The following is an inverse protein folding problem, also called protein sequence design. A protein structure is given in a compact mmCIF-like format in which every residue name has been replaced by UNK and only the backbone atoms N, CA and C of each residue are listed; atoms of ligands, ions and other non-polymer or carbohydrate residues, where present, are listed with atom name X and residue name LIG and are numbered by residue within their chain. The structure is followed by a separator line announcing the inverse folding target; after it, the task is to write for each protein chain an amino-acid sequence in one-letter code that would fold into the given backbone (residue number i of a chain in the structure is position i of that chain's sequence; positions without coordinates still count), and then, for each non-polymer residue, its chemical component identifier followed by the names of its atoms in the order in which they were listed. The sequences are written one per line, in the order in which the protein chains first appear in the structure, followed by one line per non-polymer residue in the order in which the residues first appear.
data_IF_976852144279
#
_entry.id   IF_976852144279
#
_cell.length_a   1.000
_cell.length_b   1.000
_cell.length_c   1.000
_cell.angle_alpha   90.00
_cell.angle_beta   90.00
_cell.angle_gamma   90.00
#
_symmetry.space_group_name_H-M   'P 1'
#
loop_
_entity.id
_entity.type
_entity.pdbx_description
1 polymer ?
#
# COMPACT_ATOMS: atom_id res chain seq x y z
N UNK A 1 -29.01 -25.66 4.88
CA UNK A 1 -28.17 -24.45 5.73
C UNK A 1 -28.53 -24.17 7.01
N UNK A 2 -28.57 -24.49 7.70
CA UNK A 2 -29.67 -23.67 9.01
C UNK A 2 -28.69 -22.66 10.09
N UNK A 3 -29.38 -21.77 10.02
CA UNK A 3 -28.80 -20.98 10.61
C UNK A 3 -28.67 -21.68 12.39
N UNK A 4 -27.55 -21.00 13.29
CA UNK A 4 -27.76 -21.84 14.32
C UNK A 4 -28.95 -20.63 15.71
N UNK A 5 -29.82 -21.31 16.29
CA UNK A 5 -30.89 -20.29 17.34
C UNK A 5 -30.56 -19.49 17.72
N UNK A 6 -29.23 -19.05 18.13
CA UNK A 6 -28.87 -18.49 18.87
C UNK A 6 -29.18 -16.63 18.27
N UNK A 7 -29.08 -16.73 16.75
CA UNK A 7 -29.28 -15.47 15.65
C UNK A 7 -30.49 -15.08 16.22
N UNK A 8 -31.58 -15.88 16.85
CA UNK A 8 -32.87 -15.42 16.64
C UNK A 8 -33.44 -14.54 18.16
N UNK A 9 -32.81 -14.32 18.87
CA UNK A 9 -32.86 -13.71 20.41
C UNK A 9 -31.66 -13.18 21.00
N UNK A 10 -31.23 -12.43 19.97
CA UNK A 10 -31.01 -10.86 20.65
C UNK A 10 -32.00 -9.72 19.94
N UNK A 11 -32.30 -9.22 21.15
CA UNK A 11 -33.28 -8.20 21.50
C UNK A 11 -32.30 -6.88 21.26
N UNK A 12 -32.07 -6.64 19.65
CA UNK A 12 -31.63 -5.63 19.32
C UNK A 12 -32.19 -4.37 20.51
N UNK A 13 -31.61 -3.10 21.01
CA UNK A 13 -32.37 -2.37 21.75
C UNK A 13 -32.82 -1.41 20.61
N UNK A 14 -34.22 -0.91 20.85
CA UNK A 14 -35.06 -0.11 19.87
C UNK A 14 -34.30 1.50 19.84
N UNK A 15 -33.50 1.25 18.72
CA UNK A 15 -32.76 2.56 18.68
C UNK A 15 -33.59 3.53 17.96
N UNK A 16 -34.31 4.38 18.55
CA UNK A 16 -34.99 5.83 18.61
C UNK A 16 -34.27 6.64 17.55
N UNK A 17 -33.07 6.39 17.39
CA UNK A 17 -32.12 7.30 16.58
C UNK A 17 -32.62 7.25 15.42
N UNK A 18 -32.56 9.09 14.61
CA UNK A 18 -32.51 9.27 13.53
C UNK A 18 -32.10 8.06 12.80
N UNK A 19 -31.95 7.39 12.05
CA UNK A 19 -31.21 7.34 10.83
C UNK A 19 -30.36 8.04 10.19
N UNK A 20 -28.77 8.01 10.34
CA UNK A 20 -27.86 8.47 9.66
C UNK A 20 -27.96 8.26 8.15
N UNK A 21 -28.24 9.18 6.95
CA UNK A 21 -27.85 9.07 5.32
C UNK A 21 -26.51 9.44 5.34
N UNK A 22 -25.86 8.61 4.41
CA UNK A 22 -24.83 8.98 4.26
C UNK A 22 -24.66 8.66 2.33
N UNK A 23 -24.64 9.50 1.14
CA UNK A 23 -24.28 9.08 0.04
C UNK A 23 -23.18 7.61 -0.17
N UNK A 24 -22.32 7.91 0.56
CA UNK A 24 -21.23 6.90 0.70
C UNK A 24 -20.97 6.29 2.16
N UNK A 25 -20.92 4.51 1.74
CA UNK A 25 -20.02 3.85 2.97
C UNK A 25 -18.71 2.89 2.59
N UNK A 26 -18.23 3.47 3.44
CA UNK A 26 -16.96 2.40 2.86
C UNK A 26 -16.40 1.33 4.51
N UNK A 27 -16.22 0.18 3.86
CA UNK A 27 -15.69 -0.28 5.03
C UNK A 27 -14.25 -1.10 5.26
N UNK A 28 -13.79 -0.86 6.21
CA UNK A 28 -12.40 -1.14 6.65
C UNK A 28 -11.20 0.56 6.06
N UNK A 29 -10.99 0.68 7.49
CA UNK A 29 -10.04 1.93 7.06
C UNK A 29 -8.43 1.58 7.32
N UNK A 30 -8.40 0.58 6.34
CA UNK A 30 -6.89 0.29 6.28
C UNK A 30 -6.22 1.52 4.71
N UNK A 31 -5.33 1.37 4.11
CA UNK A 31 -5.10 2.34 3.39
C UNK A 31 -6.21 2.37 2.10
N UNK A 32 -6.52 1.45 1.25
CA UNK A 32 -6.86 1.26 0.42
C UNK A 32 -8.69 1.93 0.42
N UNK A 33 -9.13 1.65 2.24
CA UNK A 33 -10.43 2.18 2.57
C UNK A 33 -10.28 3.66 3.15
N UNK A 34 -9.07 4.28 3.50
CA UNK A 34 -8.89 5.23 4.11
C UNK A 34 -8.79 6.14 2.33
N UNK A 35 -7.80 6.28 1.59
CA UNK A 35 -7.52 6.30 0.22
C UNK A 35 -9.33 6.60 -0.33
N UNK A 36 -10.01 5.57 -1.15
CA UNK A 36 -11.52 5.49 -1.34
C UNK A 36 -12.48 6.44 -0.82
N UNK A 37 -12.32 6.15 1.00
CA UNK A 37 -13.39 7.57 1.49
C UNK A 37 -12.85 9.16 1.75
N UNK A 38 -11.60 9.37 1.34
CA UNK A 38 -10.55 10.58 0.99
C UNK A 38 -11.06 11.19 -0.16
N UNK A 39 -11.12 10.01 -1.28
CA UNK A 39 -11.53 10.91 -2.56
C UNK A 39 -13.12 11.04 -2.40
N UNK A 40 -14.03 10.01 -2.36
CA UNK A 40 -15.48 10.39 -1.95
C UNK A 40 -15.80 11.44 -1.10
N UNK A 41 -15.44 11.17 -0.21
CA UNK A 41 -15.84 12.65 0.80
C UNK A 41 -15.40 13.75 0.05
N UNK A 42 -14.85 14.04 -1.03
CA UNK A 42 -14.80 15.37 -2.11
C UNK A 42 -16.58 15.41 -2.93
N UNK A 43 -17.68 14.32 -3.01
CA UNK A 43 -18.30 14.19 -4.01
C UNK A 43 -19.50 13.98 -3.19
N UNK A 44 -19.48 13.32 -1.82
CA UNK A 44 -20.71 13.51 -0.75
C UNK A 44 -20.68 12.94 0.42
N UNK A 45 -21.55 13.18 1.07
CA UNK A 45 -21.50 12.87 2.70
C UNK A 45 -20.51 11.17 2.84
N UNK A 46 -19.88 11.17 3.31
CA UNK A 46 -19.24 9.98 3.68
C UNK A 46 -19.03 9.39 5.13
N UNK A 47 -19.16 8.03 5.25
CA UNK A 47 -18.75 7.35 6.58
C UNK A 47 -17.87 6.40 6.13
N UNK A 48 -16.80 6.14 7.07
CA UNK A 48 -15.49 4.82 7.01
C UNK A 48 -16.22 4.24 8.59
N UNK A 49 -16.33 3.08 8.09
CA UNK A 49 -16.54 2.27 9.19
C UNK A 49 -15.12 1.25 9.67
N UNK A 50 -14.69 1.21 10.81
CA UNK A 50 -13.38 0.58 10.89
C UNK A 50 -13.87 -0.95 12.47
N UNK A 51 -13.63 -2.05 12.04
CA UNK A 51 -13.92 -3.24 13.32
C UNK A 51 -12.75 -3.09 14.25
N UNK A 52 -11.83 -2.62 13.97
CA UNK A 52 -10.39 -2.65 15.10
C UNK A 52 -10.45 -0.73 15.72
N UNK A 53 -10.20 -1.08 17.06
CA UNK A 53 -9.82 0.17 17.94
C UNK A 53 -9.41 1.47 16.87
N UNK A 54 -8.81 1.00 16.00
CA UNK A 54 -8.03 1.81 14.90
C UNK A 54 -7.22 1.53 14.09
N UNK A 55 -7.76 2.75 13.10
CA UNK A 55 -7.26 2.18 11.59
C UNK A 55 -5.90 1.97 11.62
N UNK A 56 -5.37 1.10 10.15
CA UNK A 56 -4.24 -0.01 9.55
C UNK A 56 -4.01 -0.45 10.81
N UNK A 57 -4.46 -1.58 11.13
CA UNK A 57 -4.18 -2.37 12.48
C UNK A 57 -3.46 -3.29 11.44
N UNK A 58 -3.65 -4.37 10.64
CA UNK A 58 -4.07 -5.07 9.80
C UNK A 58 -2.08 -4.54 8.69
N UNK A 59 -2.73 -4.85 7.53
CA UNK A 59 -1.84 -5.19 6.25
C UNK A 59 -1.48 -3.64 5.95
N UNK A 60 -1.83 -2.95 6.49
CA UNK A 60 -1.22 -1.53 6.41
C UNK A 60 -0.30 -1.41 6.99
N UNK A 61 -0.54 -1.30 8.76
CA UNK A 61 0.61 -1.74 9.85
C UNK A 61 1.58 -2.52 9.60
N UNK A 62 1.85 -3.59 8.93
CA UNK A 62 2.83 -4.16 8.77
C UNK A 62 3.15 -4.51 6.90
N UNK A 63 3.17 -3.39 6.53
CA UNK A 63 3.59 -3.29 5.37
C UNK A 63 5.27 -3.48 4.99
N UNK A 64 6.00 -4.05 3.78
CA UNK A 64 7.12 -3.77 3.48
C UNK A 64 7.49 -2.20 2.96
N UNK A 65 5.99 -1.28 2.74
CA UNK A 65 6.45 0.12 2.19
C UNK A 65 7.35 0.03 1.48
N UNK A 66 7.20 -0.38 0.22
CA UNK A 66 8.19 0.12 -0.75
C UNK A 66 7.10 0.49 -2.46
N UNK A 67 7.48 1.52 -2.91
CA UNK A 67 7.21 1.66 -3.95
C UNK A 67 7.89 1.00 -4.99
N UNK A 68 7.65 0.57 -6.37
CA UNK A 68 8.88 -0.84 -6.75
C UNK A 68 8.04 -0.65 -8.21
N UNK A 69 8.43 0.59 -9.29
CA UNK A 69 8.23 1.20 -10.57
C UNK A 69 7.68 -0.81 -10.91
N UNK A 70 8.31 -1.70 -11.56
CA UNK A 70 8.90 -2.67 -11.90
C UNK A 70 7.85 -3.97 -11.52
N UNK A 71 6.70 -3.58 -10.33
CA UNK A 71 6.35 -4.91 -9.98
C UNK A 71 5.46 -5.38 -10.14
N UNK A 72 4.90 -6.86 -10.21
CA UNK A 72 3.89 -7.49 -11.05
C UNK A 72 3.48 -7.38 -12.24
N UNK A 73 2.56 -7.57 -12.40
CA UNK A 73 1.82 -7.63 -13.71
C UNK A 73 2.06 -6.34 -14.41
N UNK A 74 1.89 -6.09 -16.34
CA UNK A 74 1.52 -4.69 -16.76
C UNK A 74 0.54 -3.76 -15.83
N UNK A 75 -0.51 -4.58 -15.39
CA UNK A 75 -1.81 -4.04 -15.16
C UNK A 75 -1.57 -3.12 -13.68
N UNK A 76 -0.79 -3.52 -12.97
CA UNK A 76 -0.01 -3.67 -11.59
C UNK A 76 1.07 -2.43 -11.35
N UNK A 77 1.95 -2.26 -12.20
CA UNK A 77 2.90 -1.67 -12.62
C UNK A 77 2.04 -0.16 -13.23
N UNK A 78 1.10 -0.32 -14.31
CA UNK A 78 0.42 0.61 -14.57
C UNK A 78 -0.21 1.69 -13.52
N UNK A 79 -0.69 1.07 -12.36
CA UNK A 79 -1.34 1.59 -11.42
C UNK A 79 -0.66 2.06 -10.74
N UNK A 80 0.57 1.13 -10.12
CA UNK A 80 1.75 2.03 -9.46
C UNK A 80 2.77 3.65 -10.23
N UNK A 81 3.05 3.57 -11.46
CA UNK A 81 3.34 4.31 -11.82
C UNK A 81 2.47 5.58 -12.05
N UNK A 82 0.89 5.34 -12.35
CA UNK A 82 0.51 6.34 -12.31
C UNK A 82 0.29 7.00 -10.58
N UNK A 83 0.02 5.81 -9.87
CA UNK A 83 0.02 6.46 -8.85
C UNK A 83 1.31 7.54 -7.76
N UNK A 84 2.67 7.60 -8.41
CA UNK A 84 3.85 8.05 -8.59
C UNK A 84 4.04 9.37 -8.29
N UNK A 85 3.30 9.90 -9.21
CA UNK A 85 3.21 12.11 -9.76
C UNK A 85 2.38 12.36 -7.84
N UNK A 86 1.27 11.49 -7.25
CA UNK A 86 0.96 11.93 -6.43
C UNK A 86 1.46 11.62 -5.20
N UNK A 87 2.52 10.33 -4.80
CA UNK A 87 3.57 10.31 -3.62
C UNK A 87 5.00 11.21 -3.26
N UNK A 88 4.76 11.58 -5.14
CA UNK A 88 6.03 12.08 -5.42
C UNK A 88 5.67 13.81 -4.47
N UNK A 89 4.96 14.39 -5.04
CA UNK A 89 4.12 15.71 -4.84
C UNK A 89 2.94 15.29 -4.31
N UNK A 90 2.42 15.28 -2.53
CA UNK A 90 1.33 15.21 -2.26
C UNK A 90 0.80 16.69 -2.33
N UNK A 91 -0.92 16.55 -2.33
CA UNK A 91 -1.28 17.86 -2.26
C UNK A 91 -0.71 18.85 -0.60
N UNK A 92 -1.04 19.78 -0.59
CA UNK A 92 -0.35 20.72 0.78
C UNK A 92 -1.45 20.55 1.80
N UNK A 93 -0.53 20.07 2.65
CA UNK A 93 -1.40 19.83 4.34
C UNK A 93 -1.14 17.73 4.16
N UNK A 94 -0.70 17.12 3.12
CA UNK A 94 -1.24 15.34 2.95
C UNK A 94 -0.39 15.32 4.30
N UNK A 95 0.80 15.60 3.86
CA UNK A 95 2.20 15.23 4.38
C UNK A 95 3.07 16.26 4.77
N UNK A 96 3.93 16.27 6.07
CA UNK A 96 4.37 17.43 6.59
C UNK A 96 6.15 16.36 5.93
N UNK A 97 6.25 15.96 5.60
CA UNK A 97 7.53 15.12 4.94
C UNK A 97 7.47 14.50 3.95
N UNK A 98 8.95 14.15 3.14
CA UNK A 98 8.42 13.25 1.75
C UNK A 98 7.98 11.89 1.77
N UNK A 99 6.78 11.66 1.56
CA UNK A 99 6.25 10.15 1.42
C UNK A 99 7.04 9.11 1.02
N UNK A 100 8.12 9.28 0.03
CA UNK A 100 9.23 8.44 -0.48
C UNK A 100 10.44 8.53 -0.62
N UNK A 101 11.40 8.10 -0.36
CA UNK A 101 12.65 8.03 0.10
C UNK A 101 13.29 7.14 -1.21
N UNK A 102 14.73 7.26 -1.35
CA UNK A 102 15.21 6.40 -2.40
C UNK A 102 15.94 5.61 -1.54
N UNK A 103 16.00 3.87 -2.21
CA UNK A 103 16.26 3.13 -1.18
C UNK A 103 17.07 1.92 -2.61
N UNK A 104 16.84 2.00 -3.39
CA UNK A 104 17.03 0.68 -4.43
C UNK A 104 16.57 -0.64 -4.17
N UNK A 105 16.53 -1.80 -4.42
CA UNK A 105 15.97 -3.08 -4.02
C UNK A 105 17.26 -3.99 -5.02
N UNK A 106 17.22 -5.37 -4.34
CA UNK A 106 18.39 -6.45 -4.94
C UNK A 106 17.41 -7.62 -5.18
N UNK A 107 17.17 -8.25 -5.92
CA UNK A 107 16.92 -9.64 -6.45
C UNK A 107 18.14 -10.43 -6.21
N UNK A 108 18.42 -11.54 -5.83
CA UNK A 108 19.35 -12.43 -5.21
C UNK A 108 18.66 -13.92 -5.89
N UNK A 109 19.43 -14.91 -6.64
CA UNK A 109 19.25 -15.88 -6.54
C UNK A 109 20.44 -17.28 -6.18
N UNK A 110 19.86 -18.26 -5.60
CA UNK A 110 20.60 -19.09 -5.19
C UNK A 110 21.35 -19.81 -6.39
N UNK A 111 20.01 -20.22 -7.05
CA UNK A 111 19.29 -21.31 -8.18
C UNK A 111 18.25 -20.55 -9.03
N UNK A 112 18.31 -20.06 -10.30
CA UNK A 112 17.07 -19.63 -10.41
C UNK A 112 16.45 -20.36 -12.17
N UNK A 113 16.17 -21.69 -11.97
CA UNK A 113 15.84 -22.89 -12.85
C UNK A 113 14.46 -22.73 -13.31
N UNK A 114 13.38 -21.50 -13.23
CA UNK A 114 12.25 -21.16 -13.09
C UNK A 114 12.75 -19.56 -14.07
N UNK A 115 13.40 -18.92 -14.42
CA UNK A 115 14.22 -18.21 -15.16
C UNK A 115 13.46 -16.53 -14.05
N UNK A 116 13.18 -16.37 -12.94
CA UNK A 116 12.24 -15.67 -12.24
C UNK A 116 13.21 -14.64 -12.35
N UNK A 117 14.32 -14.13 -12.57
CA UNK A 117 15.25 -13.14 -12.66
C UNK A 117 15.49 -12.81 -14.28
N UNK A 118 15.36 -13.61 -15.06
CA UNK A 118 15.45 -13.79 -16.71
C UNK A 118 13.85 -12.85 -17.21
N UNK A 119 12.46 -13.22 -16.58
CA UNK A 119 11.62 -12.37 -16.38
C UNK A 119 11.48 -11.04 -16.32
N UNK A 120 11.94 -10.96 -14.78
CA UNK A 120 12.07 -9.39 -14.44
C UNK A 120 13.13 -8.28 -15.33
N UNK A 121 13.87 -8.97 -15.93
CA UNK A 121 14.78 -8.30 -17.13
C UNK A 121 13.76 -8.23 -18.34
N UNK A 122 13.00 -9.03 -19.09
CA UNK A 122 12.22 -8.84 -20.18
C UNK A 122 11.17 -7.77 -20.19
N UNK A 123 10.93 -7.31 -19.16
CA UNK A 123 9.37 -6.28 -18.95
C UNK A 123 9.60 -4.92 -18.42
N UNK A 124 10.87 -4.22 -18.83
CA UNK A 124 11.17 -3.33 -18.15
C UNK A 124 10.58 -2.18 -18.43
N UNK A 125 10.20 -1.11 -17.39
CA UNK A 125 10.13 0.25 -17.77
C UNK A 125 11.05 1.40 -18.13
N UNK A 126 10.76 1.49 -19.83
CA UNK A 126 12.14 2.55 -20.25
C UNK A 126 12.73 3.31 -19.23
N UNK A 127 12.49 4.03 -18.08
CA UNK A 127 12.71 5.53 -17.13
C UNK A 127 12.91 4.24 -16.15
N UNK A 128 13.10 3.27 -15.71
CA UNK A 128 13.18 2.47 -14.24
C UNK A 128 14.30 0.79 -15.08
N UNK A 129 15.12 1.26 -14.86
CA UNK A 129 16.23 -0.27 -15.36
C UNK A 129 16.25 -0.54 -14.34
N UNK A 130 16.56 -2.17 -14.07
CA UNK A 130 17.24 -3.10 -13.82
C UNK A 130 18.45 -3.28 -14.75
N UNK A 131 19.31 -3.59 -13.92
CA UNK A 131 20.87 -4.50 -13.77
C UNK A 131 21.20 -5.31 -13.48
N UNK A 132 21.46 -6.73 -14.25
CA UNK A 132 21.97 -7.52 -13.75
C UNK A 132 24.00 -6.68 -13.25
N UNK A 133 24.03 -7.24 -11.94
CA UNK A 133 25.49 -6.46 -11.49
C UNK A 133 25.96 -7.96 -10.82
N UNK A 134 27.08 -8.20 -10.16
CA UNK A 134 28.01 -8.84 -10.09
C UNK A 134 27.78 -9.31 -8.41
N UNK A 135 27.88 -10.50 -8.28
CA UNK A 135 27.78 -10.81 -6.57
C UNK A 135 28.79 -9.98 -5.72
N UNK A 136 29.75 -10.13 -6.14
CA UNK A 136 30.73 -8.63 -4.90
C UNK A 136 30.17 -7.50 -5.24
N UNK A 137 29.65 -7.29 -6.04
CA UNK A 137 28.91 -5.90 -6.06
C UNK A 137 27.46 -5.55 -5.23
N UNK A 138 26.59 -6.72 -5.51
CA UNK A 138 25.74 -6.82 -4.77
C UNK A 138 26.10 -6.94 -3.14
N UNK A 139 26.79 -7.90 -3.11
CA UNK A 139 27.53 -7.59 -1.08
C UNK A 139 27.73 -6.19 -0.93
N UNK A 140 28.24 -5.84 -1.48
CA UNK A 140 28.62 -4.15 -1.41
C UNK A 140 27.49 -3.53 -1.17
N UNK A 141 26.79 -3.59 -1.55
CA UNK A 141 25.31 -2.79 -1.64
C UNK A 141 24.55 -3.28 -0.11
N UNK A 142 24.59 -4.54 -0.11
CA UNK A 142 23.81 -4.94 0.80
C UNK A 142 24.84 -6.04 1.79
N UNK A 143 26.04 -5.32 2.22
CA UNK A 143 26.78 -5.72 3.04
C UNK A 143 26.02 -7.66 4.44
N UNK A 144 25.01 -7.81 4.65
CA UNK A 144 24.74 -9.32 5.32
C UNK A 144 24.45 -10.04 4.38
N UNK A 145 24.70 -9.90 3.04
CA UNK A 145 24.14 -10.74 1.94
C UNK A 145 25.79 -11.57 2.18
N UNK A 146 26.14 -13.47 1.71
CA UNK A 146 27.12 -13.77 2.24
C UNK A 146 27.91 -14.07 0.75
N UNK A 147 28.86 -13.77 0.40
CA UNK A 147 29.58 -14.44 -0.87
C UNK A 147 29.40 -15.39 -1.18
N UNK A 148 29.13 -15.79 -2.24
CA UNK A 148 29.00 -17.28 -2.68
C UNK A 148 27.78 -18.06 -2.93
N UNK A 149 26.65 -17.38 -1.85
CA UNK A 149 25.37 -18.12 -1.30
C UNK A 149 24.55 -18.27 -2.38
N UNK A 150 24.99 -17.07 -3.34
CA UNK A 150 23.84 -16.92 -4.81
C UNK A 150 24.89 -16.32 -6.08
N UNK A 151 24.28 -16.85 -6.88
CA UNK A 151 25.09 -16.73 -8.60
C UNK A 151 25.20 -15.59 -9.24
N UNK A 152 23.32 -15.25 -9.31
CA UNK A 152 23.11 -14.04 -9.94
C UNK A 152 22.49 -12.97 -8.50
N UNK A 153 22.35 -11.63 -9.29
CA UNK A 153 22.00 -10.62 -8.53
C UNK A 153 21.27 -9.41 -9.46
N UNK A 154 20.36 -9.16 -9.49
CA UNK A 154 19.76 -7.75 -10.20
C UNK A 154 19.94 -6.76 -9.27
N UNK A 155 19.88 -5.16 -9.15
CA UNK A 155 19.15 -3.90 -8.93
C UNK A 155 18.70 -3.02 -9.39
N UNK A 156 17.54 -3.07 -8.84
CA UNK A 156 16.37 -1.98 -9.19
C UNK A 156 17.27 -0.67 -8.59
N UNK A 157 17.38 0.57 -9.10
CA UNK A 157 17.56 1.79 -8.64
C UNK A 157 16.34 2.60 -8.09
N UNK A 158 15.24 2.61 -8.82
CA UNK A 158 14.23 2.98 -8.80
C UNK A 158 13.20 2.96 -8.12
N UNK A 159 13.71 1.91 -6.84
CA UNK A 159 12.54 1.16 -6.04
C UNK A 159 13.05 2.73 -4.80
N UNK A 160 11.92 2.99 -4.32
CA UNK A 160 11.58 3.53 -2.91
C UNK A 160 11.50 3.11 -1.43
N UNK A 161 11.82 3.31 -0.36
CA UNK A 161 10.92 3.26 0.76
C UNK A 161 9.64 4.33 0.66
N UNK A 162 8.60 3.64 1.22
CA UNK A 162 7.39 4.79 1.44
C UNK A 162 6.90 4.82 2.52
N UNK A 163 6.38 5.77 3.20
CA UNK A 163 6.39 6.23 4.30
C UNK A 163 4.47 5.80 4.82
N UNK A 164 4.32 4.57 4.76
CA UNK A 164 2.86 3.87 4.73
C UNK A 164 2.25 4.30 5.95
N UNK A 165 2.76 4.68 7.12
CA UNK A 165 2.14 5.76 8.57
C UNK A 165 1.67 7.03 7.71
N UNK A 166 2.82 7.87 6.90
CA UNK A 166 1.91 9.08 6.87
C UNK A 166 1.39 9.08 5.70
N UNK A 167 1.22 8.07 4.35
CA UNK A 167 0.32 8.26 3.65
C UNK A 167 -1.38 8.24 4.25
N UNK A 168 -1.36 6.94 4.99
CA UNK A 168 -2.47 6.52 5.41
C UNK A 168 -3.50 7.59 6.59
N UNK A 169 -2.16 8.18 7.50
CA UNK A 169 -2.51 9.22 7.89
C UNK A 169 -2.75 10.36 7.16
N UNK A 170 -2.13 10.84 6.32
CA UNK A 170 -2.57 11.87 4.87
C UNK A 170 -4.01 11.77 4.78
N UNK A 171 -4.50 10.17 4.41
CA UNK A 171 -5.95 10.22 3.65
C UNK A 171 -7.23 10.15 4.69
N UNK A 172 -6.24 10.20 5.84
CA UNK A 172 -7.68 10.00 7.02
C UNK A 172 -7.56 11.58 7.08
N UNK A 173 -6.64 12.49 7.66
CA UNK A 173 -7.26 13.96 7.80
C UNK A 173 -7.43 13.94 6.98
N UNK A 174 -7.28 14.30 5.66
CA UNK A 174 -8.00 14.70 4.14
C UNK A 174 -9.77 14.34 3.93
N UNK A 175 -9.47 13.05 4.44
CA UNK A 175 -10.99 12.81 4.83
C UNK A 175 -11.85 13.42 5.91
N UNK A 176 -11.61 13.53 7.14
CA UNK A 176 -11.76 14.08 8.03
C UNK A 176 -12.13 16.05 7.66
N UNK A 177 -11.35 16.01 6.80
CA UNK A 177 -10.79 17.47 6.53
C UNK A 177 -12.11 18.05 5.54
N UNK A 178 -12.78 17.27 4.63
CA UNK A 178 -13.64 16.58 3.96
C UNK A 178 -14.99 16.84 4.44
N UNK A 179 -15.05 16.88 6.23
CA UNK A 179 -16.62 16.58 6.70
C UNK A 179 -16.64 14.78 6.98
N UNK A 180 -15.49 14.09 6.18
CA UNK A 180 -16.29 12.47 6.53
C UNK A 180 -16.38 11.82 7.90
N UNK A 181 -17.19 11.07 8.25
CA UNK A 181 -17.39 10.71 9.67
C UNK A 181 -16.33 9.40 9.71
N UNK A 182 -15.47 9.09 10.80
CA UNK A 182 -14.80 7.69 10.99
C UNK A 182 -15.40 7.23 12.04
N UNK A 183 -16.31 5.90 11.95
CA UNK A 183 -16.54 5.13 12.90
C UNK A 183 -15.61 3.88 13.48
N UNK A 184 -15.34 3.65 14.16
CA UNK A 184 -14.58 2.56 14.92
C UNK A 184 -15.29 1.67 16.08
#
# INVERSE_FOLDING_TARGET
MFLPAWFLHHDFPSMTATPLEYDFLVIGAGISGAAAAYELAAHGSTVLLEMEDRPGHHSTGRSASLYTPNYGPHTVRGICQAAYPFFREPPSGFSDYPLLTPRGALSVAIDDPEGHLDEQLRELHPEHPISEISPAEACRLCPPLRPGLFRRALYEPGVMDMDAAAIHQGFLRGFKSRGGRLAV
#
